data_IF_834393265370
#
_entry.id   IF_834393265370
#
_cell.length_a   1.000
_cell.length_b   1.000
_cell.length_c   1.000
_cell.angle_alpha   90.00
_cell.angle_beta   90.00
_cell.angle_gamma   90.00
#
_symmetry.space_group_name_H-M   'P 1'
#
loop_
_entity.id
_entity.type
_entity.pdbx_description
1 polymer ?
#
# COMPACT_ATOMS: atom_id res chain seq x y z
N UNK A 1 12.78 -36.84 -25.99
CA UNK A 1 11.78 -37.11 -25.87
C UNK A 1 10.80 -36.69 -26.74
N UNK A 2 9.55 -36.94 -27.06
CA UNK A 2 8.54 -36.27 -27.98
C UNK A 2 7.77 -36.17 -27.46
N UNK A 3 7.16 -34.62 -27.71
CA UNK A 3 5.87 -33.82 -27.44
C UNK A 3 4.52 -34.37 -26.50
N UNK A 4 4.13 -34.96 -27.74
CA UNK A 4 3.34 -36.09 -27.91
C UNK A 4 3.09 -36.88 -26.55
N UNK A 5 4.01 -37.95 -26.38
CA UNK A 5 4.22 -38.96 -25.48
C UNK A 5 4.31 -38.04 -24.13
N UNK A 6 4.97 -36.78 -24.39
CA UNK A 6 5.49 -35.87 -22.74
C UNK A 6 3.73 -35.43 -22.35
N UNK A 7 3.06 -34.90 -22.97
CA UNK A 7 1.76 -34.90 -22.97
C UNK A 7 0.61 -35.48 -22.52
N UNK A 8 0.90 -36.58 -23.40
CA UNK A 8 -0.11 -37.93 -23.26
C UNK A 8 0.36 -38.42 -21.51
N UNK A 9 1.55 -39.10 -21.20
CA UNK A 9 2.51 -38.80 -20.14
C UNK A 9 1.67 -38.09 -18.90
N UNK A 10 1.54 -36.75 -19.30
CA UNK A 10 0.86 -35.83 -18.05
C UNK A 10 -0.29 -36.11 -18.17
N UNK A 11 -1.44 -35.75 -19.55
CA UNK A 11 -2.68 -36.38 -19.50
C UNK A 11 -3.20 -37.37 -18.70
N UNK A 12 -2.59 -38.48 -18.75
CA UNK A 12 -2.98 -40.13 -17.94
C UNK A 12 -2.55 -40.68 -16.94
N UNK A 13 -1.71 -39.42 -15.97
CA UNK A 13 -0.96 -39.74 -14.68
C UNK A 13 -2.42 -38.85 -14.11
N UNK A 14 -2.41 -39.92 -12.55
CA UNK A 14 -3.28 -39.38 -11.32
C UNK A 14 -2.97 -38.46 -10.99
N UNK A 15 -4.11 -37.22 -10.22
CA UNK A 15 -4.16 -36.22 -9.79
C UNK A 15 -3.10 -36.17 -8.43
N UNK A 16 -3.27 -37.63 -7.95
CA UNK A 16 -2.17 -37.54 -6.35
C UNK A 16 -0.72 -37.58 -6.68
N UNK A 17 -0.56 -38.21 -7.74
CA UNK A 17 0.84 -38.28 -8.47
C UNK A 17 1.22 -37.13 -8.79
N UNK A 18 0.67 -35.90 -9.36
CA UNK A 18 0.40 -34.93 -10.07
C UNK A 18 0.60 -33.73 -9.04
N UNK A 19 0.24 -33.68 -8.18
CA UNK A 19 -0.15 -33.28 -6.88
C UNK A 19 1.32 -33.29 -6.24
N UNK A 20 1.90 -34.39 -6.21
CA UNK A 20 3.18 -35.06 -5.41
C UNK A 20 4.30 -34.12 -6.00
N UNK A 21 4.33 -34.32 -7.31
CA UNK A 21 5.55 -34.24 -8.73
C UNK A 21 5.03 -32.46 -9.05
N UNK A 22 4.12 -31.86 -8.11
CA UNK A 22 3.57 -30.75 -9.25
C UNK A 22 5.24 -29.50 -9.32
N UNK A 23 6.23 -29.74 -9.14
CA UNK A 23 7.24 -28.73 -9.19
C UNK A 23 7.11 -29.29 -10.90
N UNK A 24 7.57 -30.50 -11.16
CA UNK A 24 7.75 -31.45 -12.06
C UNK A 24 7.30 -31.33 -13.18
N UNK A 25 5.88 -31.44 -13.05
CA UNK A 25 4.82 -31.27 -13.61
C UNK A 25 4.84 -30.12 -14.86
N UNK A 26 4.78 -28.83 -13.69
CA UNK A 26 4.72 -27.51 -14.17
C UNK A 26 6.07 -26.98 -15.55
N UNK A 27 7.52 -27.52 -14.66
CA UNK A 27 8.33 -27.09 -15.57
C UNK A 27 8.45 -28.55 -16.61
N UNK A 28 8.00 -29.15 -17.17
CA UNK A 28 7.94 -29.75 -17.85
C UNK A 28 6.19 -29.83 -19.00
N UNK A 29 5.89 -28.87 -18.81
CA UNK A 29 4.57 -28.20 -19.58
C UNK A 29 4.99 -26.59 -20.08
N UNK A 30 6.05 -26.35 -19.20
CA UNK A 30 6.69 -25.10 -19.47
C UNK A 30 7.49 -25.00 -20.72
N UNK A 31 8.60 -26.25 -20.37
CA UNK A 31 9.21 -26.78 -21.58
C UNK A 31 8.85 -27.24 -23.01
N UNK A 32 7.52 -27.71 -22.62
CA UNK A 32 6.68 -27.73 -24.41
C UNK A 32 6.26 -27.03 -24.59
N UNK A 33 5.57 -25.47 -24.06
CA UNK A 33 5.30 -24.67 -24.46
C UNK A 33 6.43 -23.51 -25.30
N UNK A 34 7.04 -23.59 -24.01
CA UNK A 34 8.69 -22.91 -24.97
C UNK A 34 9.67 -23.93 -26.37
N UNK A 35 8.79 -25.03 -26.36
CA UNK A 35 9.04 -25.48 -27.69
C UNK A 35 8.25 -25.75 -28.66
N UNK A 36 6.90 -25.53 -28.58
CA UNK A 36 6.50 -25.16 -29.56
C UNK A 36 6.48 -23.79 -30.16
N UNK A 37 6.73 -22.79 -29.59
CA UNK A 37 6.73 -21.15 -29.66
C UNK A 37 7.76 -21.35 -30.93
N UNK A 38 8.88 -22.49 -30.81
CA UNK A 38 9.70 -22.20 -32.05
C UNK A 38 9.66 -22.92 -32.88
N UNK A 39 8.11 -23.39 -33.06
CA UNK A 39 7.92 -24.28 -34.41
C UNK A 39 7.06 -23.46 -35.01
N UNK A 40 6.02 -22.86 -33.81
CA UNK A 40 4.97 -21.37 -34.70
C UNK A 40 5.08 -20.28 -34.90
N UNK A 41 6.08 -19.66 -33.82
CA UNK A 41 6.67 -18.36 -34.03
C UNK A 41 5.98 -17.98 -32.73
N UNK A 42 6.00 -16.45 -32.43
CA UNK A 42 5.54 -15.68 -31.77
C UNK A 42 4.25 -15.61 -31.53
N UNK A 43 3.93 -14.98 -32.83
CA UNK A 43 2.62 -14.35 -32.82
C UNK A 43 1.16 -14.84 -32.77
N UNK A 44 0.88 -16.24 -32.35
CA UNK A 44 -0.32 -17.23 -32.92
C UNK A 44 -0.40 -17.73 -31.29
N UNK A 45 0.34 -17.51 -30.15
CA UNK A 45 -0.07 -17.89 -29.33
C UNK A 45 -0.66 -16.48 -28.02
N UNK A 46 -1.77 -16.10 -28.62
CA UNK A 46 -2.42 -15.37 -27.45
C UNK A 46 -3.16 -16.38 -26.44
N UNK A 47 -3.25 -16.07 -25.17
CA UNK A 47 -3.69 -16.95 -24.46
C UNK A 47 -5.27 -16.34 -24.17
N UNK A 48 -5.91 -17.47 -25.10
CA UNK A 48 -7.01 -17.44 -25.40
C UNK A 48 -7.98 -18.01 -24.32
N UNK A 49 -8.42 -16.75 -22.95
CA UNK A 49 -9.03 -17.23 -22.09
C UNK A 49 -8.69 -17.93 -20.97
N UNK A 50 -8.11 -17.30 -19.81
CA UNK A 50 -8.17 -18.45 -18.30
C UNK A 50 -8.89 -19.40 -18.73
N UNK A 51 -8.23 -20.66 -18.70
CA UNK A 51 -8.65 -22.38 -18.41
C UNK A 51 -8.17 -22.13 -16.94
N UNK A 52 -9.67 -22.25 -16.46
CA UNK A 52 -9.77 -22.38 -14.98
C UNK A 52 -9.53 -24.07 -14.38
N UNK A 53 -8.30 -24.10 -13.48
CA UNK A 53 -8.51 -25.29 -13.04
C UNK A 53 -9.74 -25.40 -12.35
N UNK A 54 -10.82 -26.44 -12.38
CA UNK A 54 -11.38 -26.47 -12.12
C UNK A 54 -11.92 -27.27 -9.87
N UNK A 55 -10.61 -27.78 -10.52
CA UNK A 55 -10.58 -28.52 -8.71
C UNK A 55 -9.70 -27.22 -7.98
N UNK A 56 -8.83 -26.53 -8.39
CA UNK A 56 -7.76 -25.91 -7.58
C UNK A 56 -7.81 -24.19 -7.83
N UNK A 57 -9.12 -23.41 -8.32
CA UNK A 57 -9.17 -21.94 -8.27
C UNK A 57 -8.22 -21.19 -7.83
N UNK A 58 -6.88 -21.16 -8.85
CA UNK A 58 -5.74 -19.98 -9.05
C UNK A 58 -5.29 -20.42 -10.30
N UNK A 59 -5.31 -19.11 -10.91
CA UNK A 59 -4.52 -18.71 -12.19
C UNK A 59 -3.15 -19.60 -11.82
N UNK A 60 -2.27 -19.95 -12.75
CA UNK A 60 -1.18 -20.02 -12.34
C UNK A 60 -0.21 -18.47 -13.10
N UNK A 61 0.72 -18.17 -12.03
CA UNK A 61 1.34 -16.86 -12.67
C UNK A 61 2.59 -17.49 -13.27
N UNK A 62 2.80 -16.99 -14.68
CA UNK A 62 4.64 -17.15 -15.30
C UNK A 62 5.65 -16.14 -14.52
N UNK A 63 6.52 -17.38 -14.72
CA UNK A 63 7.94 -16.30 -14.12
C UNK A 63 8.15 -16.03 -14.95
N UNK A 64 9.08 -14.67 -14.96
CA UNK A 64 11.12 -14.43 -15.20
C UNK A 64 10.82 -12.96 -14.14
N UNK A 65 12.55 -13.34 -13.59
CA UNK A 65 13.57 -14.36 -13.49
C UNK A 65 13.84 -14.81 -12.30
N UNK A 66 14.91 -15.60 -12.22
CA UNK A 66 15.85 -15.85 -11.57
C UNK A 66 16.93 -17.21 -11.94
N UNK A 67 18.12 -15.92 -11.93
CA UNK A 67 19.68 -16.64 -12.39
C UNK A 67 19.76 -18.00 -12.58
N UNK A 68 19.90 -18.39 -13.78
CA UNK A 68 20.84 -20.09 -13.73
C UNK A 68 22.16 -19.94 -12.73
N UNK A 69 22.18 -20.82 -12.01
CA UNK A 69 23.53 -21.13 -11.21
C UNK A 69 23.03 -22.49 -10.97
N UNK A 70 24.24 -23.38 -12.09
CA UNK A 70 24.76 -24.63 -11.96
C UNK A 70 24.24 -25.52 -11.13
N UNK A 71 23.86 -27.16 -11.99
CA UNK A 71 23.65 -28.42 -10.48
C UNK A 71 25.10 -28.58 -10.48
N UNK A 72 25.44 -29.10 -9.07
CA UNK A 72 26.00 -29.54 -8.68
C UNK A 72 25.76 -30.82 -7.42
N UNK A 73 26.34 -32.09 -8.28
CA UNK A 73 25.72 -33.69 -7.47
C UNK A 73 26.77 -33.88 -6.54
N UNK A 74 26.32 -34.12 -5.33
CA UNK A 74 27.42 -35.10 -4.30
C UNK A 74 27.17 -35.00 -2.81
N UNK A 75 26.67 -36.01 -2.64
CA UNK A 75 26.81 -36.65 -0.85
C UNK A 75 26.28 -36.27 0.20
N UNK A 76 25.55 -37.28 0.83
CA UNK A 76 24.47 -37.08 2.31
C UNK A 76 25.25 -37.10 3.67
N UNK A 77 25.03 -36.55 4.64
CA UNK A 77 25.26 -37.39 6.24
C UNK A 77 24.48 -36.22 6.87
N UNK A 78 23.10 -37.24 7.82
CA UNK A 78 22.72 -37.02 8.85
C UNK A 78 22.91 -36.34 10.17
N UNK A 79 21.51 -35.87 10.88
CA UNK A 79 21.66 -35.19 11.74
C UNK A 79 19.87 -35.04 11.94
N UNK A 80 19.90 -34.97 13.41
CA UNK A 80 18.04 -35.46 13.44
C UNK A 80 17.71 -34.59 14.32
N UNK A 81 16.35 -34.90 15.08
CA UNK A 81 15.37 -34.11 15.62
C UNK A 81 14.79 -32.79 15.11
N UNK A 82 13.48 -32.65 14.93
CA UNK A 82 11.89 -33.58 15.58
C UNK A 82 12.09 -32.30 16.63
N UNK A 83 10.54 -31.91 17.25
CA UNK A 83 9.36 -31.86 17.22
C UNK A 83 8.47 -30.74 17.05
N UNK A 84 7.66 -30.67 16.12
CA UNK A 84 6.99 -29.67 16.03
C UNK A 84 5.27 -30.17 16.66
N UNK A 85 4.39 -28.93 17.34
CA UNK A 85 4.15 -28.20 16.48
C UNK A 85 4.07 -26.36 17.71
N UNK A 86 3.13 -25.95 18.08
CA UNK A 86 1.87 -25.06 17.37
C UNK A 86 1.62 -24.00 17.50
N UNK A 87 0.45 -23.67 16.97
CA UNK A 87 -0.42 -21.95 17.13
C UNK A 87 -0.39 -21.08 17.86
N UNK A 88 -0.03 -20.16 17.74
CA UNK A 88 -1.13 -18.79 18.36
C UNK A 88 -1.67 -17.87 17.64
N UNK A 89 -3.04 -17.63 17.03
CA UNK A 89 -3.32 -16.38 16.88
C UNK A 89 -3.57 -15.15 17.65
N UNK A 90 -2.99 -14.10 17.40
CA UNK A 90 -2.89 -12.95 17.97
C UNK A 90 -4.19 -12.02 17.15
N UNK A 91 -5.30 -12.36 18.11
CA UNK A 91 -6.71 -11.42 18.10
C UNK A 91 -6.47 -9.87 19.03
N UNK A 92 -6.73 -9.12 18.19
CA UNK A 92 -6.89 -7.64 19.04
C UNK A 92 -8.38 -7.42 19.74
N UNK A 93 -8.57 -7.99 20.95
CA UNK A 93 -9.54 -6.95 21.57
C UNK A 93 -8.96 -6.35 22.44
N UNK A 94 -10.36 -5.31 22.74
CA UNK A 94 -10.35 -4.23 23.51
C UNK A 94 -10.76 -4.40 24.38
N UNK A 95 -10.41 -4.15 25.75
CA UNK A 95 -10.86 -4.58 27.09
C UNK A 95 -10.06 -3.45 27.85
N UNK A 96 -10.96 -2.14 28.57
CA UNK A 96 -10.23 -1.26 29.17
C UNK A 96 -10.06 -1.70 30.91
N UNK A 97 -9.05 -0.49 30.95
CA UNK A 97 -7.93 -0.43 32.40
C UNK A 97 -7.96 -1.64 33.06
N UNK A 98 -6.34 -1.62 33.16
CA UNK A 98 -6.01 -1.84 34.54
C UNK A 98 -4.51 -1.46 34.20
N UNK A 99 -3.53 -0.62 35.19
CA UNK A 99 -2.81 0.38 35.46
C UNK A 99 -1.76 -0.98 36.28
N UNK A 100 -0.32 -0.84 35.51
CA UNK A 100 0.76 -1.23 36.77
C UNK A 100 2.16 -0.46 35.49
N UNK A 101 3.06 -0.14 36.17
CA UNK A 101 4.29 0.18 35.42
C UNK A 101 5.08 -0.70 35.74
N UNK A 102 5.95 -1.17 34.56
CA UNK A 102 7.25 -1.85 34.80
C UNK A 102 7.92 -0.89 33.06
N UNK A 103 8.85 0.00 33.60
CA UNK A 103 9.31 0.51 31.96
C UNK A 103 10.73 -0.53 31.46
N UNK A 104 10.48 -0.68 30.12
CA UNK A 104 11.59 -1.02 29.71
C UNK A 104 11.41 -0.71 28.24
N UNK A 105 11.01 0.17 27.55
CA UNK A 105 10.75 0.60 26.09
C UNK A 105 11.30 1.88 25.20
N UNK A 106 11.76 2.67 26.02
CA UNK A 106 12.03 4.25 26.12
C UNK A 106 12.95 3.96 24.95
N UNK A 107 13.88 3.33 24.74
CA UNK A 107 15.40 3.45 23.99
C UNK A 107 15.02 2.65 22.60
N UNK A 108 14.04 1.95 22.74
CA UNK A 108 13.78 1.56 20.96
C UNK A 108 12.11 2.25 20.32
N UNK A 109 11.78 2.70 21.07
CA UNK A 109 11.14 4.02 20.49
C UNK A 109 11.39 4.55 20.33
N UNK A 110 11.98 5.62 21.04
CA UNK A 110 13.25 6.76 20.58
C UNK A 110 13.91 6.40 19.35
N UNK A 111 14.77 5.35 19.28
CA UNK A 111 15.12 5.04 17.70
C UNK A 111 14.77 4.98 16.70
N UNK A 112 13.23 4.89 16.56
CA UNK A 112 12.55 4.31 15.50
C UNK A 112 12.03 5.66 15.00
N UNK A 113 11.76 6.83 15.99
CA UNK A 113 11.38 8.08 15.85
C UNK A 113 12.34 9.03 15.37
N UNK A 114 14.01 8.53 15.67
CA UNK A 114 14.76 8.96 15.28
C UNK A 114 15.63 9.17 13.80
N UNK A 115 15.23 7.36 13.68
CA UNK A 115 15.56 6.71 12.21
C UNK A 115 14.63 7.69 11.29
N UNK A 116 13.42 7.59 11.38
CA UNK A 116 12.38 8.46 11.08
C UNK A 116 12.69 9.78 10.51
N UNK A 117 13.16 10.49 11.60
CA UNK A 117 13.60 12.22 11.56
C UNK A 117 15.03 11.96 10.47
N UNK A 118 15.46 11.23 10.93
CA UNK A 118 17.14 11.07 10.27
C UNK A 118 16.96 11.62 8.63
N UNK A 119 15.98 10.42 8.63
CA UNK A 119 15.55 9.88 6.78
C UNK A 119 14.64 10.57 6.76
N UNK A 120 14.08 11.74 7.14
CA UNK A 120 13.24 12.10 6.41
C UNK A 120 13.99 13.43 6.07
N UNK A 121 15.03 14.19 6.69
CA UNK A 121 16.03 15.08 6.86
C UNK A 121 17.09 14.87 5.35
N UNK A 122 17.31 13.63 5.16
CA UNK A 122 17.62 13.69 3.33
C UNK A 122 16.60 13.51 2.51
N UNK A 123 15.54 13.68 2.81
CA UNK A 123 14.60 13.89 1.22
C UNK A 123 13.93 15.02 1.25
N UNK A 124 14.27 16.39 2.11
CA UNK A 124 13.45 17.57 2.13
C UNK A 124 13.85 17.96 0.98
N UNK A 125 15.37 18.01 0.69
CA UNK A 125 16.40 18.78 -0.43
C UNK A 125 15.59 18.38 -1.66
N UNK A 126 15.36 16.77 -2.10
CA UNK A 126 14.43 16.62 -3.29
C UNK A 126 12.91 16.99 -3.25
N UNK A 127 12.18 17.18 -2.02
CA UNK A 127 10.54 17.70 -2.06
C UNK A 127 10.73 18.84 -2.49
N UNK A 128 11.90 19.85 -1.55
CA UNK A 128 12.27 21.22 -1.54
C UNK A 128 12.28 22.10 -3.41
N UNK A 129 12.66 20.99 -3.98
CA UNK A 129 13.42 21.06 -5.38
C UNK A 129 12.09 20.79 -6.83
N UNK A 130 11.21 20.02 -5.76
CA UNK A 130 10.00 19.08 -6.41
C UNK A 130 8.35 19.89 -6.27
N UNK A 131 8.52 20.52 -5.52
CA UNK A 131 7.23 21.81 -5.08
C UNK A 131 6.96 22.96 -6.17
N UNK A 132 8.55 23.29 -6.85
CA UNK A 132 8.63 24.23 -7.98
C UNK A 132 7.45 24.06 -9.00
N UNK A 133 7.48 22.53 -9.31
CA UNK A 133 6.59 22.17 -10.50
C UNK A 133 5.34 22.33 -10.01
N UNK A 134 4.45 22.91 -11.68
CA UNK A 134 2.55 22.56 -10.79
C UNK A 134 2.06 21.76 -10.73
N UNK A 135 1.10 21.81 -10.06
CA UNK A 135 0.82 20.62 -9.14
C UNK A 135 -0.24 19.70 -10.30
N UNK A 136 -0.98 20.05 -11.27
CA UNK A 136 -1.76 20.07 -12.37
C UNK A 136 -1.05 18.92 -13.50
N UNK A 137 -0.03 20.45 -13.59
CA UNK A 137 0.93 19.27 -14.88
C UNK A 137 1.37 18.14 -14.72
N UNK A 138 2.51 18.05 -12.85
CA UNK A 138 2.90 16.56 -12.60
C UNK A 138 1.59 15.57 -12.71
N UNK A 139 0.46 15.70 -12.50
CA UNK A 139 -0.51 15.01 -12.35
C UNK A 139 -1.74 14.69 -13.79
N UNK A 140 -1.19 15.49 -14.40
CA UNK A 140 -1.96 15.72 -15.84
C UNK A 140 -0.61 14.53 -17.15
N UNK A 141 0.57 14.25 -16.66
CA UNK A 141 1.97 13.84 -16.94
C UNK A 141 1.71 12.60 -16.40
N UNK A 142 1.48 11.97 -15.41
CA UNK A 142 1.13 10.95 -14.89
C UNK A 142 0.16 9.95 -15.37
N UNK A 143 -1.09 10.93 -15.96
CA UNK A 143 -1.88 9.81 -16.11
C UNK A 143 -2.39 10.06 -17.77
N UNK A 144 -1.57 10.10 -18.77
CA UNK A 144 -2.52 10.83 -20.26
C UNK A 144 -3.25 9.12 -21.16
N UNK A 145 -3.03 8.06 -20.33
CA UNK A 145 -3.72 6.88 -21.07
C UNK A 145 -4.60 6.44 -20.68
N UNK A 146 -5.32 6.36 -18.83
CA UNK A 146 -6.48 5.99 -18.32
C UNK A 146 -7.43 6.55 -17.76
N UNK A 147 -8.71 6.67 -17.38
CA UNK A 147 -9.94 7.42 -17.12
C UNK A 147 -9.86 6.32 -16.30
N UNK A 148 -9.34 5.39 -15.72
CA UNK A 148 -9.97 4.41 -14.38
C UNK A 148 -8.64 4.79 -13.11
N UNK A 149 -9.88 4.73 -11.76
CA UNK A 149 -8.78 4.05 -10.96
C UNK A 149 -7.73 4.15 -10.66
N UNK A 150 -6.66 5.09 -10.23
CA UNK A 150 -4.82 4.95 -10.93
C UNK A 150 -4.20 4.47 -9.23
N UNK A 151 -4.92 4.06 -8.26
CA UNK A 151 -4.52 4.23 -6.70
C UNK A 151 -3.40 2.77 -6.43
N UNK A 152 -4.54 1.70 -7.17
CA UNK A 152 -3.49 0.58 -6.99
C UNK A 152 -2.60 0.62 -7.64
N UNK A 153 -2.53 0.77 -8.96
CA UNK A 153 -1.05 1.14 -9.81
C UNK A 153 -0.35 1.76 -9.40
N UNK A 154 -0.50 2.67 -8.74
CA UNK A 154 0.44 4.09 -8.50
C UNK A 154 1.71 3.52 -7.42
N UNK A 155 0.94 2.58 -6.28
CA UNK A 155 1.18 1.90 -5.11
C UNK A 155 1.90 0.22 -5.65
N UNK A 156 1.86 -0.34 -6.34
CA UNK A 156 1.94 -1.30 -6.93
C UNK A 156 3.50 -0.57 -7.85
N UNK A 157 3.40 0.12 -8.66
CA UNK A 157 4.64 0.47 -9.37
C UNK A 157 6.42 0.60 -8.37
N UNK A 158 5.67 0.65 -7.12
CA UNK A 158 6.63 0.55 -5.92
C UNK A 158 6.66 -0.56 -4.63
N UNK A 159 5.58 -1.49 -4.79
CA UNK A 159 5.59 -2.67 -3.92
C UNK A 159 6.10 -3.65 -4.50
N UNK A 160 7.38 -4.20 -4.55
CA UNK A 160 8.61 -5.40 -4.96
C UNK A 160 9.44 -4.74 -5.87
N UNK A 161 9.17 -3.03 -6.08
CA UNK A 161 10.47 -2.44 -6.90
C UNK A 161 11.58 -2.17 -6.24
N UNK A 162 12.86 -2.14 -6.16
CA UNK A 162 14.09 -2.58 -5.42
C UNK A 162 14.58 -0.78 -5.04
N UNK A 163 14.33 0.12 -6.16
CA UNK A 163 14.85 1.39 -6.37
C UNK A 163 13.62 1.84 -7.06
N UNK A 164 12.56 2.25 -6.32
CA UNK A 164 11.36 3.23 -6.79
C UNK A 164 12.11 4.80 -6.70
N UNK A 165 12.11 5.67 -7.75
CA UNK A 165 11.84 6.65 -7.75
C UNK A 165 11.52 7.46 -6.95
N UNK A 166 11.60 8.78 -6.46
CA UNK A 166 10.72 9.78 -5.42
C UNK A 166 9.15 9.96 -5.90
N UNK A 167 9.19 10.23 -7.12
CA UNK A 167 8.25 10.39 -7.99
C UNK A 167 7.38 9.32 -7.38
N UNK A 168 7.56 7.92 -7.45
CA UNK A 168 6.62 7.00 -7.70
C UNK A 168 6.52 6.94 -6.22
N UNK A 169 7.00 6.97 -5.10
CA UNK A 169 7.36 6.96 -3.63
C UNK A 169 6.16 7.95 -3.17
N UNK A 170 6.08 9.27 -3.72
CA UNK A 170 5.20 10.54 -3.32
C UNK A 170 4.37 9.52 -4.01
N UNK A 171 3.52 9.78 -5.58
CA UNK A 171 2.58 9.02 -5.72
C UNK A 171 1.55 7.65 -5.21
N UNK A 172 2.58 6.98 -4.72
CA UNK A 172 2.19 5.88 -3.62
C UNK A 172 1.62 6.45 -2.24
N UNK A 173 2.35 7.36 -1.80
CA UNK A 173 1.75 7.84 -0.83
C UNK A 173 0.59 8.64 -0.84
N UNK A 174 0.65 9.78 -1.93
CA UNK A 174 -0.89 10.01 -2.28
C UNK A 174 -1.66 9.11 -2.76
N UNK A 175 -1.44 8.24 -3.18
CA UNK A 175 -3.06 6.77 -3.33
C UNK A 175 -2.87 6.47 -2.26
N UNK A 176 -2.40 6.00 -1.56
CA UNK A 176 -2.61 5.63 0.05
C UNK A 176 -3.48 6.31 0.54
N UNK A 177 -2.61 7.52 0.85
CA UNK A 177 -3.72 9.10 1.67
C UNK A 177 -5.11 8.86 1.28
N UNK A 178 -5.62 9.13 -0.53
CA UNK A 178 -6.67 9.16 -1.16
C UNK A 178 -7.70 8.39 -0.76
N UNK A 179 -7.03 6.79 -1.06
CA UNK A 179 -7.90 5.74 -0.41
C UNK A 179 -8.16 5.95 1.22
N UNK A 180 -7.29 6.16 2.64
CA UNK A 180 -7.72 6.51 3.21
C UNK A 180 -8.83 7.91 3.56
N UNK A 181 -8.83 8.94 3.08
CA UNK A 181 -9.48 9.85 2.88
C UNK A 181 -11.19 9.59 2.07
N UNK A 182 -11.27 8.84 1.51
CA UNK A 182 -12.28 8.00 0.77
C UNK A 182 -13.21 7.11 2.11
N UNK A 183 -12.29 6.13 2.56
CA UNK A 183 -12.62 5.36 3.45
C UNK A 183 -12.86 6.29 4.95
N UNK A 184 -12.93 7.53 5.36
CA UNK A 184 -12.98 8.55 6.42
C UNK A 184 -14.25 9.00 6.14
N UNK A 185 -14.62 9.08 4.38
CA UNK A 185 -16.51 9.55 4.37
C UNK A 185 -17.25 8.29 4.44
N UNK A 186 -16.70 7.41 4.44
CA UNK A 186 -17.79 6.63 4.65
C UNK A 186 -17.71 5.90 5.39
N UNK A 187 -16.50 5.59 6.40
CA UNK A 187 -16.86 5.63 7.99
C UNK A 187 -17.57 6.77 8.82
N UNK A 188 -17.59 8.19 8.88
CA UNK A 188 -18.44 9.14 8.83
C UNK A 188 -19.80 9.18 8.44
N UNK A 189 -20.16 8.52 7.46
CA UNK A 189 -21.91 8.42 7.25
C UNK A 189 -22.12 7.18 7.11
N UNK A 190 -21.21 5.74 7.79
CA UNK A 190 -21.70 4.97 8.26
C UNK A 190 -21.99 5.05 10.18
N UNK A 191 -20.92 5.65 10.56
CA UNK A 191 -21.75 6.53 12.15
C UNK A 191 -22.47 7.06 11.96
N UNK A 192 -23.18 7.74 11.42
CA UNK A 192 -24.20 9.14 11.10
C UNK A 192 -25.56 8.26 11.61
N UNK A 193 -25.62 7.00 10.43
CA UNK A 193 -26.94 5.89 10.04
C UNK A 193 -26.51 4.92 10.74
N UNK A 194 -26.00 5.27 12.54
CA UNK A 194 -25.98 4.08 13.21
C UNK A 194 -25.74 2.77 13.38
N UNK A 195 -25.37 2.68 11.88
CA UNK A 195 -25.28 0.51 10.90
C UNK A 195 -24.46 -0.01 11.75
N UNK A 196 -24.60 -0.50 12.82
CA UNK A 196 -22.69 -1.15 13.69
C UNK A 196 -23.21 -2.67 13.17
N UNK A 197 -22.74 -3.00 11.86
CA UNK A 197 -22.30 -4.64 11.47
C UNK A 197 -21.21 -4.71 12.39
N UNK A 198 -21.48 -6.17 12.84
CA UNK A 198 -20.01 -7.16 13.22
C UNK A 198 -18.65 -7.44 12.93
N UNK A 199 -18.84 -6.76 11.39
CA UNK A 199 -17.67 -7.08 10.35
C UNK A 199 -16.78 -5.33 10.99
N UNK A 200 -15.62 -5.57 10.58
CA UNK A 200 -14.64 -4.58 10.24
C UNK A 200 -14.49 -3.29 9.20
N UNK A 201 -14.91 -1.79 9.10
CA UNK A 201 -15.27 -1.52 8.78
C UNK A 201 -14.44 -1.00 7.11
N UNK A 202 -13.09 -1.36 7.60
CA UNK A 202 -12.24 -1.54 6.55
C UNK A 202 -12.29 -2.76 5.53
N UNK A 203 -12.80 -3.48 6.04
CA UNK A 203 -13.01 -5.23 5.18
C UNK A 203 -14.38 -4.94 4.63
N UNK A 204 -15.32 -4.12 4.97
CA UNK A 204 -16.73 -3.85 4.51
C UNK A 204 -16.97 -2.68 3.50
N UNK A 205 -15.90 -1.66 3.72
CA UNK A 205 -15.71 -0.63 2.30
C UNK A 205 -14.70 -1.50 1.59
N UNK A 206 -13.81 -2.40 1.67
CA UNK A 206 -12.81 -2.74 0.49
C UNK A 206 -13.52 -3.90 -0.09
N UNK A 207 -14.33 -4.64 0.66
CA UNK A 207 -15.39 -5.08 -0.71
C UNK A 207 -16.79 -4.57 -1.34
N UNK A 208 -17.29 -3.73 -0.75
CA UNK A 208 -18.82 -3.00 -0.86
C UNK A 208 -18.23 -1.97 -2.04
N UNK A 209 -17.06 -1.34 -1.90
CA UNK A 209 -16.74 0.19 -2.54
C UNK A 209 -15.82 0.24 -3.82
N UNK A 210 -14.80 -0.65 -3.17
CA UNK A 210 -13.24 -0.92 -4.70
C UNK A 210 -13.47 -1.81 -5.14
N UNK A 211 -14.27 -3.11 -5.22
CA UNK A 211 -14.10 -4.32 -5.87
C UNK A 211 -13.00 -5.00 -6.44
N UNK A 212 -11.56 -4.43 -5.06
CA UNK A 212 -10.29 -5.47 -6.10
C UNK A 212 -10.05 -6.55 -5.74
N UNK A 213 -9.23 -6.80 -6.81
CA UNK A 213 -8.80 -8.36 -6.35
C UNK A 213 -8.36 -8.92 -5.57
N UNK A 214 -7.39 -8.04 -4.74
CA UNK A 214 -6.49 -8.43 -3.89
C UNK A 214 -7.24 -7.62 -2.19
N UNK A 215 -8.42 -7.88 -1.95
CA UNK A 215 -8.89 -7.33 -0.53
C UNK A 215 -7.88 -6.92 0.43
N UNK A 216 -7.06 -8.12 0.70
CA UNK A 216 -5.62 -8.04 2.22
C UNK A 216 -5.04 -7.04 1.75
N UNK A 217 -4.46 -6.80 0.48
CA UNK A 217 -3.73 -5.47 -0.36
C UNK A 217 -4.33 -4.19 0.46
N UNK A 218 -5.52 -4.07 -0.45
CA UNK A 218 -6.03 -2.89 -0.26
C UNK A 218 -6.24 -2.56 1.07
N UNK A 219 -6.64 -3.62 2.47
CA UNK A 219 -7.14 -3.11 3.55
C UNK A 219 -5.73 -2.49 4.07
N UNK A 220 -4.38 -3.14 3.56
CA UNK A 220 -3.35 -2.84 4.14
C UNK A 220 -2.38 -0.97 3.55
N UNK A 221 -2.78 -0.90 2.13
CA UNK A 221 -3.37 0.54 1.61
C UNK A 221 -3.92 1.50 2.51
N UNK A 222 -4.99 0.85 2.86
CA UNK A 222 -6.02 2.00 3.45
C UNK A 222 -5.43 2.21 5.30
N UNK A 223 -4.55 1.44 5.37
CA UNK A 223 -4.11 1.43 7.04
C UNK A 223 -2.62 2.13 6.67
N UNK A 224 -1.91 1.80 5.71
CA UNK A 224 -1.25 3.10 5.65
C UNK A 224 -1.53 4.40 5.24
N UNK A 225 -2.34 4.86 4.54
CA UNK A 225 -3.24 5.88 4.38
C UNK A 225 -3.57 6.93 5.53
N UNK A 226 -4.59 5.55 6.39
CA UNK A 226 -5.01 6.12 8.10
C UNK A 226 -3.59 6.70 8.95
N UNK A 227 -2.55 5.65 8.85
CA UNK A 227 -1.42 6.11 9.63
C UNK A 227 -0.91 7.76 9.16
N UNK A 228 -0.76 8.01 7.80
CA UNK A 228 -0.20 9.38 7.51
C UNK A 228 -1.14 10.07 7.58
N UNK A 229 -2.59 9.72 7.95
CA UNK A 229 -3.38 10.94 8.07
C UNK A 229 -3.58 11.40 9.87
N UNK A 230 -3.12 10.13 10.99
CA UNK A 230 -2.90 10.26 12.07
C UNK A 230 -1.07 10.90 12.20
N UNK A 231 -0.39 11.00 11.83
CA UNK A 231 0.84 11.82 11.72
C UNK A 231 0.64 13.06 11.06
N UNK A 232 -0.36 13.75 10.74
CA UNK A 232 -0.86 14.91 10.18
C UNK A 232 -1.78 15.70 11.41
N UNK A 233 -3.01 14.59 11.97
CA UNK A 233 -3.85 15.03 12.77
C UNK A 233 -2.89 15.11 14.24
N UNK A 234 -1.73 14.67 14.29
CA UNK A 234 -0.47 14.87 15.26
C UNK A 234 0.46 15.97 15.64
N UNK A 235 0.77 16.42 14.43
CA UNK A 235 1.28 17.12 14.18
C UNK A 235 0.53 18.56 14.17
N UNK A 236 -0.41 18.64 13.78
CA UNK A 236 -1.34 20.09 13.71
C UNK A 236 -1.65 20.58 15.05
N UNK A 237 -2.14 18.91 15.64
CA UNK A 237 -2.37 19.33 16.86
C UNK A 237 -1.23 19.93 18.00
N UNK A 238 0.02 19.76 17.76
CA UNK A 238 1.18 20.11 18.33
C UNK A 238 1.30 21.34 17.89
N UNK A 239 1.21 21.41 16.34
CA UNK A 239 1.57 23.02 16.06
C UNK A 239 0.10 24.08 16.54
N UNK A 240 -0.89 23.35 17.67
CA UNK A 240 -2.10 24.11 18.03
C UNK A 240 -3.18 24.27 16.75
N UNK A 241 -2.57 24.10 15.75
CA UNK A 241 -3.66 24.69 14.65
C UNK A 241 -4.69 23.37 14.36
N UNK A 242 -5.03 22.60 15.34
CA UNK A 242 -5.77 21.32 14.74
C UNK A 242 -6.91 21.39 14.51
N UNK A 243 -7.80 23.17 14.37
CA UNK A 243 -9.20 23.10 13.34
C UNK A 243 -8.94 23.33 12.13
N UNK A 244 -7.54 23.28 11.38
CA UNK A 244 -7.74 23.84 9.74
C UNK A 244 -7.03 21.98 9.17
N UNK A 245 -7.85 20.97 8.90
CA UNK A 245 -7.34 20.26 7.85
C UNK A 245 -6.44 20.42 6.87
N UNK A 246 -6.28 21.60 6.47
CA UNK A 246 -4.84 21.73 5.53
C UNK A 246 -3.82 22.06 6.05
N UNK A 247 -3.54 22.06 7.57
CA UNK A 247 -2.38 22.58 8.44
C UNK A 247 -1.34 21.11 8.53
N UNK A 248 -0.36 20.59 8.56
CA UNK A 248 0.59 20.28 8.40
C UNK A 248 0.43 18.88 7.65
N UNK A 249 -0.31 19.01 6.43
CA UNK A 249 -0.01 18.10 5.64
C UNK A 249 1.13 17.23 4.67
N UNK A 250 1.85 18.27 4.63
CA UNK A 250 3.52 18.14 3.69
C UNK A 250 4.08 17.02 5.10
N UNK A 251 3.62 16.78 5.63
CA UNK A 251 4.77 15.15 6.48
C UNK A 251 3.64 14.16 5.95
N UNK A 252 2.73 13.89 5.22
CA UNK A 252 2.27 13.13 4.34
C UNK A 252 3.64 12.81 3.05
N UNK A 253 3.67 14.04 2.62
CA UNK A 253 4.51 13.72 1.43
C UNK A 253 6.24 13.31 1.75
N UNK A 254 6.20 13.69 2.94
CA UNK A 254 7.68 13.44 3.69
C UNK A 254 8.03 12.11 4.11
N UNK A 255 6.79 11.41 4.63
CA UNK A 255 6.51 9.99 5.06
C UNK A 255 6.30 9.19 4.18
N UNK A 256 5.37 10.12 2.76
CA UNK A 256 5.62 8.94 1.66
C UNK A 256 7.24 8.69 0.66
N UNK A 257 8.05 9.58 1.00
CA UNK A 257 9.57 9.37 0.39
C UNK A 257 10.23 8.16 1.51
N UNK A 258 10.08 8.33 2.74
CA UNK A 258 10.59 7.93 4.05
C UNK A 258 10.24 6.09 4.19
N UNK A 259 9.59 5.50 3.22
CA UNK A 259 8.60 4.89 3.10
C UNK A 259 9.03 3.61 4.15
N UNK A 260 10.43 2.85 4.15
CA UNK A 260 10.89 1.56 5.20
C UNK A 260 10.78 2.19 6.71
N UNK A 261 11.61 3.28 7.04
CA UNK A 261 11.49 4.11 8.47
C UNK A 261 9.81 3.91 8.75
N UNK A 262 9.08 4.90 8.11
CA UNK A 262 7.73 4.97 8.12
C UNK A 262 7.07 3.66 8.18
N UNK A 263 6.96 2.89 7.66
CA UNK A 263 6.17 1.35 7.56
C UNK A 263 6.75 0.88 9.42
N UNK A 264 7.93 0.93 9.70
CA UNK A 264 7.98 0.64 11.02
C UNK A 264 8.15 1.16 12.46
N UNK A 265 7.70 2.84 12.13
CA UNK A 265 6.94 3.71 12.83
C UNK A 265 5.46 3.12 13.47
N UNK A 266 5.73 2.70 14.96
CA UNK A 266 4.24 2.66 15.94
C UNK A 266 3.42 3.34 15.87
N UNK A 267 2.10 3.27 16.32
CA UNK A 267 1.55 4.42 16.19
C UNK A 267 1.39 5.23 17.88
N UNK A 268 1.84 4.24 18.88
CA UNK A 268 2.93 4.84 20.05
C UNK A 268 3.63 5.73 19.96
N UNK A 269 4.55 5.43 18.50
CA UNK A 269 6.07 6.40 18.54
C UNK A 269 5.48 7.78 17.76
N UNK A 270 4.49 7.70 17.05
CA UNK A 270 4.43 9.45 16.72
C UNK A 270 4.35 10.79 17.04
N UNK A 271 4.38 10.62 18.41
CA UNK A 271 4.73 11.53 19.44
C UNK A 271 6.00 12.03 19.64
N UNK A 272 6.68 11.11 19.72
CA UNK A 272 8.01 11.36 19.86
C UNK A 272 8.52 11.59 18.85
N UNK A 273 8.36 11.05 17.19
CA UNK A 273 8.69 11.40 16.43
C UNK A 273 8.41 13.16 15.87
N UNK A 274 7.21 13.51 16.52
CA UNK A 274 7.00 14.54 16.30
C UNK A 274 7.09 15.54 17.24
N UNK A 275 7.63 15.35 18.27
CA UNK A 275 8.64 15.78 19.03
C UNK A 275 10.25 16.09 18.61
N UNK A 276 10.74 15.06 17.91
CA UNK A 276 11.91 15.54 16.89
C UNK A 276 11.71 16.78 16.14
N UNK A 277 10.74 17.36 15.32
CA UNK A 277 10.62 18.09 14.16
C UNK A 277 10.08 19.25 15.25
N UNK A 278 9.87 19.82 16.52
CA UNK A 278 9.78 21.18 17.00
C UNK A 278 10.70 20.94 17.95
N UNK A 279 12.02 20.58 18.05
CA UNK A 279 13.18 20.73 17.99
C UNK A 279 13.84 22.34 17.57
N UNK A 280 14.41 23.07 18.26
CA UNK A 280 15.00 24.29 17.88
C UNK A 280 16.21 23.99 16.67
N UNK A 281 16.91 22.65 16.98
CA UNK A 281 17.93 22.60 16.11
C UNK A 281 17.37 21.41 14.91
N UNK A 282 16.23 21.05 14.72
CA UNK A 282 15.23 20.77 13.27
C UNK A 282 15.32 21.66 12.11
N UNK A 283 16.64 22.01 11.77
CA UNK A 283 16.91 22.87 10.65
C UNK A 283 17.67 22.25 9.98
N UNK A 284 17.21 22.70 8.73
CA UNK A 284 17.82 22.54 7.40
C UNK A 284 18.50 23.20 6.43
N UNK A 285 19.80 23.34 6.10
CA UNK A 285 20.00 24.41 4.59
C UNK A 285 19.60 23.79 3.62
N UNK A 286 19.26 24.57 2.79
CA UNK A 286 18.26 24.36 1.35
C UNK A 286 18.55 25.68 0.51
N UNK A 287 18.39 25.35 -0.60
CA UNK A 287 18.52 26.29 -1.78
C UNK A 287 17.46 27.44 -1.82
N UNK A 288 18.36 28.35 -1.89
CA UNK A 288 17.17 29.92 -2.10
C UNK A 288 15.70 29.31 -2.76
N UNK A 289 15.10 30.05 -3.08
CA UNK A 289 13.68 30.17 -4.05
C UNK A 289 13.86 30.86 -5.01
N UNK A 290 14.21 32.04 -4.70
CA UNK A 290 14.43 32.93 -6.07
C UNK A 290 16.33 32.74 -6.49
N UNK A 291 16.88 33.12 -7.30
CA UNK A 291 17.75 32.87 -7.64
C UNK A 291 18.48 34.31 -7.69
N UNK A 292 19.76 34.30 -6.34
CA UNK A 292 20.08 35.48 -5.65
C UNK A 292 21.51 35.66 -7.09
N UNK A 293 21.11 36.21 -8.39
CA UNK A 293 22.12 36.92 -9.17
C UNK A 293 23.70 37.31 -8.48
N UNK A 294 24.69 36.77 -8.95
CA UNK A 294 26.15 38.45 -8.80
C UNK A 294 26.76 37.09 -7.37
N UNK A 295 25.42 36.36 -6.72
CA UNK A 295 26.44 35.49 -5.16
C UNK A 295 27.41 34.35 -5.47
N UNK A 296 28.75 34.49 -5.66
CA UNK A 296 30.04 33.61 -6.06
C UNK A 296 29.54 32.73 -5.53
N UNK A 297 29.05 31.79 -4.97
CA UNK A 297 28.62 30.59 -4.31
C UNK A 297 27.68 29.81 -4.18
N UNK A 298 27.35 28.36 -3.65
CA UNK A 298 26.44 27.75 -3.51
C UNK A 298 25.81 28.63 -2.24
N UNK A 299 24.84 29.72 -2.13
CA UNK A 299 24.00 30.39 -0.63
C UNK A 299 23.54 29.47 -0.69
N UNK A 300 23.24 28.72 0.53
CA UNK A 300 22.15 28.18 1.45
C UNK A 300 21.23 28.59 2.38
N UNK A 301 19.89 28.56 2.67
CA UNK A 301 19.17 29.24 3.52
C UNK A 301 19.28 28.74 4.99
N UNK A 302 19.30 28.26 6.00
CA UNK A 302 18.83 27.56 7.29
C UNK A 302 17.77 27.57 7.63
N UNK A 303 17.07 26.50 7.68
CA UNK A 303 15.20 26.66 7.49
C UNK A 303 14.86 25.84 8.52
N UNK A 304 13.98 26.20 9.38
CA UNK A 304 13.08 25.03 10.57
C UNK A 304 12.02 24.23 9.23
N UNK A 305 12.16 23.21 9.67
CA UNK A 305 11.50 21.81 9.45
C UNK A 305 10.09 22.07 9.32
N UNK A 306 9.14 22.86 9.88
CA UNK A 306 8.27 23.22 10.38
C UNK A 306 7.71 24.45 9.50
N UNK A 307 8.50 25.11 8.77
CA UNK A 307 8.26 26.65 7.91
C UNK A 307 8.23 25.52 6.22
N UNK A 308 9.20 24.86 6.27
CA UNK A 308 9.60 24.17 4.87
C UNK A 308 8.09 23.21 4.96
N UNK A 309 7.80 22.77 6.25
CA UNK A 309 6.59 21.09 5.97
C UNK A 309 5.27 22.42 5.56
N UNK A 310 4.92 23.87 6.78
CA UNK A 310 3.90 25.18 6.06
C UNK A 310 4.15 24.85 4.65
N UNK A 311 5.07 25.42 3.99
CA UNK A 311 5.05 25.33 2.57
C UNK A 311 5.01 24.39 1.37
N UNK A 312 5.43 23.09 2.14
CA UNK A 312 5.14 21.56 1.56
C UNK A 312 3.40 21.32 1.43
N UNK A 313 2.77 21.99 2.68
CA UNK A 313 1.24 21.57 2.90
C UNK A 313 0.30 22.26 1.94
N UNK A 314 1.51 23.70 1.56
CA UNK A 314 0.16 24.72 0.49
C UNK A 314 0.17 23.69 -0.63
N UNK A 315 1.28 23.07 -1.18
CA UNK A 315 1.54 22.89 -2.29
C UNK A 315 0.86 21.31 -2.54
N UNK A 316 1.05 20.67 -1.42
CA UNK A 316 0.29 19.29 -1.15
C UNK A 316 -1.02 19.08 -1.60
N UNK A 317 -1.47 19.92 -0.43
CA UNK A 317 -3.28 20.24 -0.61
C UNK A 317 -3.75 19.89 -2.13
N UNK A 318 -3.31 21.03 -3.17
CA UNK A 318 -3.11 21.43 -4.52
C UNK A 318 -2.99 20.16 -5.29
N UNK A 319 -2.08 19.25 -4.95
CA UNK A 319 -1.45 18.05 -5.37
C UNK A 319 -2.68 16.88 -5.22
N UNK A 320 -2.63 16.79 -4.09
CA UNK A 320 -4.06 15.91 -3.60
C UNK A 320 -5.67 16.27 -4.47
N UNK A 321 -5.70 17.44 -4.11
CA UNK A 321 -6.91 17.71 -5.08
C UNK A 321 -6.92 17.15 -6.55
N UNK A 322 -5.87 17.52 -7.43
CA UNK A 322 -5.62 17.35 -8.65
C UNK A 322 -5.50 15.98 -8.94
N UNK A 323 -5.02 15.24 -7.95
CA UNK A 323 -4.55 13.79 -7.75
C UNK A 323 -6.13 13.19 -7.21
N UNK A 324 -7.19 13.74 -6.88
CA UNK A 324 -8.34 12.93 -6.74
C UNK A 324 -9.42 13.46 -7.70
N UNK A 325 -9.35 14.72 -8.05
CA UNK A 325 -10.04 14.82 -9.29
C UNK A 325 -9.96 13.89 -10.49
N UNK A 326 -11.51 13.31 -10.63
CA UNK A 326 -11.01 11.65 -11.78
C UNK A 326 -11.32 10.60 -11.03
N UNK A 327 -11.23 10.55 -9.36
CA UNK A 327 -11.03 9.44 -8.81
C UNK A 327 -13.18 9.75 -7.73
N UNK A 328 -13.67 8.81 -8.39
CA UNK A 328 -14.78 8.78 -7.31
C UNK A 328 -14.98 8.71 -5.82
N UNK A 329 -14.45 10.06 -4.88
CA UNK A 329 -14.44 10.02 -3.76
C UNK A 329 -15.86 10.07 -3.05
N UNK A 330 -16.76 10.84 -4.15
CA UNK A 330 -18.26 11.05 -3.52
C UNK A 330 -18.98 9.25 -3.40
N UNK A 331 -18.25 8.63 -4.49
CA UNK A 331 -19.34 7.23 -4.23
C UNK A 331 -18.21 6.48 -3.46
N UNK A 332 -18.24 6.73 -2.37
CA UNK A 332 -19.12 6.03 -1.45
C UNK A 332 -20.66 5.03 -2.03
N UNK A 333 -20.55 4.37 -2.84
CA UNK A 333 -22.36 4.12 -3.90
C UNK A 333 -23.56 4.28 -2.51
N UNK A 334 -24.51 5.28 -2.94
CA UNK A 334 -25.81 5.20 -1.83
C UNK A 334 -25.84 3.58 -1.65
N UNK A 335 -26.07 3.43 -0.51
CA UNK A 335 -26.83 2.39 0.37
C UNK A 335 -27.73 1.62 -0.76
N UNK A 336 -28.32 1.94 -1.55
CA UNK A 336 -29.39 1.65 -2.62
C UNK A 336 -29.35 0.24 -2.73
N UNK A 337 -28.58 -0.93 -2.41
CA UNK A 337 -28.40 -1.98 -2.77
C UNK A 337 -29.15 -2.70 -2.26
N UNK A 338 -30.44 -3.35 -3.30
CA UNK A 338 -31.64 -4.18 -3.48
C UNK A 338 -31.67 -5.16 -2.28
N UNK A 339 -30.61 -5.70 -1.51
CA UNK A 339 -30.95 -6.54 -0.38
C UNK A 339 -31.46 -6.05 0.72
N UNK A 340 -31.94 -4.80 0.90
CA UNK A 340 -32.38 -3.92 2.05
C UNK A 340 -33.81 -4.24 1.51
N UNK A 341 -34.55 -3.80 0.57
CA UNK A 341 -35.65 -4.60 0.28
C UNK A 341 -36.18 -5.53 0.24
N UNK A 342 -36.03 -6.51 -0.03
CA UNK A 342 -35.93 -7.97 0.31
C UNK A 342 -35.75 -8.34 1.56
N UNK A 343 -35.29 -7.71 2.68
CA UNK A 343 -35.78 -8.20 4.40
C UNK A 343 -36.98 -6.74 4.35
N UNK A 344 -37.68 -6.14 4.33
CA UNK A 344 -38.34 -5.93 5.09
C UNK A 344 -39.74 -6.12 4.16
N UNK A 345 -39.75 -6.44 2.44
CA UNK A 345 -40.41 -7.35 2.05
C UNK A 345 -40.69 -8.64 2.51
N UNK A 346 -39.76 -9.68 3.07
CA UNK A 346 -39.69 -10.56 3.64
C UNK A 346 -40.24 -10.44 5.57
N UNK A 347 -40.70 -9.19 5.77
CA UNK A 347 -41.40 -8.86 7.11
C UNK A 347 -43.18 -8.71 6.97
N UNK A 348 -42.56 -7.67 6.06
CA UNK A 348 -44.66 -7.54 5.84
C UNK A 348 -45.33 -8.77 5.31
N UNK A 349 -45.11 -9.91 4.23
CA UNK A 349 -45.51 -11.28 3.94
C UNK A 349 -45.27 -12.23 4.66
N UNK A 350 -44.83 -11.74 5.99
CA UNK A 350 -44.67 -13.05 7.19
C UNK A 350 -46.02 -12.07 8.70
N UNK A 351 -46.31 -10.59 8.21
CA UNK A 351 -47.44 -10.30 9.42
C UNK A 351 -48.97 -10.64 9.28
N UNK A 352 -49.63 -11.49 8.23
CA UNK A 352 -50.74 -11.88 8.15
C UNK A 352 -50.98 -13.24 8.22
N UNK A 353 -50.39 -13.85 8.94
CA UNK A 353 -50.75 -15.25 9.09
C UNK A 353 -49.86 -16.08 10.57
N UNK A 354 -50.95 -15.61 11.20
CA UNK A 354 -50.83 -15.73 13.12
C UNK A 354 -51.70 -15.89 13.38
#
# INVERSE_FOLDING_TARGET
>A
MDIMHALDALRNAPDDLLYAHGKEAILMVREVERRLQRVVGPDIFVPTRSLKCHSCRRNLVNNEDIPSSEVSIFGPSRGNHSVSPTDNRAQIAIDPQKSQHKGSTSGADEAQSSILFASLMTEITWIWKFVRKTPGEVIKARREQRPSDIRFNDIQRVEGNPNPTNEDRLFRGVAQRSLALQFLKFESQLLANRTCRRQGLIPTFVRNHLYVTNPKFAQQCIQAGQKQLRVEEALRSAMGQKEDPRAGTGISALTALTITPFKYLRLMQIPSFIGHLLLDSAKVDLPPRESVEGSGGPVTIRVHILDVLEHISKWFNDFQKCYDEGIDISSARQLDHPILQEVDKARDLNGEAG
#
